data_IF_996456912468
#
_entry.id   IF_996456912468
#
_cell.length_a   1.000
_cell.length_b   1.000
_cell.length_c   1.000
_cell.angle_alpha   90.00
_cell.angle_beta   90.00
_cell.angle_gamma   90.00
#
_symmetry.space_group_name_H-M   'P 1'
#
loop_
_entity.id
_entity.type
_entity.pdbx_description
1 polymer ?
#
# COMPACT_ATOMS: atom_id res chain seq x y z
N UNK A 1 -13.56 47.50 27.23
CA UNK A 1 -12.54 46.73 26.23
C UNK A 1 -12.35 45.39 27.50
N UNK A 2 -12.36 44.93 27.96
CA UNK A 2 -11.23 43.60 28.61
C UNK A 2 -12.18 42.83 28.33
N UNK A 3 -13.45 43.13 28.81
CA UNK A 3 -14.96 41.71 28.95
C UNK A 3 -15.01 41.83 27.35
N UNK A 4 -15.58 42.67 26.62
CA UNK A 4 -15.69 42.73 25.08
C UNK A 4 -14.75 41.50 24.67
N UNK A 5 -13.48 42.02 24.94
CA UNK A 5 -12.54 40.99 24.44
C UNK A 5 -12.54 39.76 24.40
N UNK A 6 -12.95 39.42 26.22
CA UNK A 6 -13.00 37.89 26.60
C UNK A 6 -14.12 37.01 26.14
N UNK A 7 -15.30 38.03 26.18
CA UNK A 7 -16.91 37.29 24.74
C UNK A 7 -16.33 37.25 23.97
N UNK A 8 -15.48 37.99 23.03
CA UNK A 8 -14.84 37.97 21.47
C UNK A 8 -14.11 36.49 21.49
N UNK A 9 -13.31 35.99 22.43
CA UNK A 9 -12.40 35.02 22.30
C UNK A 9 -13.26 33.40 23.01
N UNK A 10 -14.20 33.72 23.71
CA UNK A 10 -14.88 32.55 24.07
C UNK A 10 -16.13 32.54 23.00
N UNK A 11 -16.31 33.19 21.98
CA UNK A 11 -17.37 32.85 20.52
C UNK A 11 -16.30 32.03 20.03
N UNK A 12 -15.47 33.04 19.39
CA UNK A 12 -14.26 31.97 18.72
C UNK A 12 -13.53 30.51 19.40
N UNK A 13 -13.56 30.28 20.08
CA UNK A 13 -12.95 29.11 21.17
C UNK A 13 -14.31 28.23 21.21
N UNK A 14 -15.86 28.51 20.46
CA UNK A 14 -17.20 27.66 20.61
C UNK A 14 -17.15 27.41 19.12
N UNK A 15 -16.25 28.20 18.26
CA UNK A 15 -16.65 28.10 16.76
C UNK A 15 -15.89 26.35 16.54
N UNK A 16 -16.47 25.42 16.07
CA UNK A 16 -16.21 24.31 16.07
C UNK A 16 -15.95 24.43 14.09
N UNK A 17 -14.14 24.24 14.07
CA UNK A 17 -13.55 24.68 12.71
C UNK A 17 -13.56 23.07 12.78
N UNK A 18 -14.37 22.37 11.84
CA UNK A 18 -14.18 21.31 11.52
C UNK A 18 -13.38 21.48 10.00
N UNK A 19 -11.58 20.96 10.45
CA UNK A 19 -10.58 20.22 10.15
C UNK A 19 -11.31 19.20 9.16
N UNK A 20 -11.24 19.50 7.91
CA UNK A 20 -11.50 18.16 6.90
C UNK A 20 -10.12 17.45 6.57
N UNK A 21 -9.58 16.68 6.52
CA UNK A 21 -8.79 15.98 5.37
C UNK A 21 -9.54 15.31 4.30
N UNK A 22 -8.98 15.99 3.22
CA UNK A 22 -9.86 15.49 1.60
C UNK A 22 -8.87 14.40 0.98
N UNK A 23 -7.60 14.25 1.61
CA UNK A 23 -6.17 13.14 1.44
C UNK A 23 -6.12 12.03 2.37
N UNK A 24 -5.74 10.63 1.57
CA UNK A 24 -5.66 9.69 2.63
C UNK A 24 -5.39 8.64 1.57
N UNK A 25 -4.31 7.49 2.48
CA UNK A 25 -4.36 5.96 2.12
C UNK A 25 -5.18 5.09 2.66
N UNK A 26 -6.27 4.84 1.64
CA UNK A 26 -7.43 4.48 1.80
C UNK A 26 -7.17 2.27 2.55
N UNK A 27 -7.93 1.72 2.77
CA UNK A 27 -7.78 -0.02 3.09
C UNK A 27 -8.36 0.03 1.99
N UNK A 28 -8.45 -0.81 0.81
CA UNK A 28 -8.80 -1.61 0.15
C UNK A 28 -10.49 -2.24 0.16
N UNK A 29 -10.90 -2.94 1.61
CA UNK A 29 -12.14 -3.34 1.84
C UNK A 29 -12.77 -2.55 2.88
N UNK A 30 -12.57 -1.40 2.39
CA UNK A 30 -13.39 -0.27 3.38
C UNK A 30 -13.72 0.66 2.28
N UNK A 31 -13.02 0.44 0.71
CA UNK A 31 -13.16 1.56 -0.11
C UNK A 31 -15.40 2.21 -0.75
N UNK A 32 -15.52 0.82 -0.31
CA UNK A 32 -17.35 1.10 -0.92
C UNK A 32 -17.60 1.58 0.26
N UNK A 33 -17.44 1.63 1.69
CA UNK A 33 -17.86 2.44 2.87
C UNK A 33 -17.31 3.72 2.97
N UNK A 34 -16.58 4.03 2.43
CA UNK A 34 -15.81 5.19 2.99
C UNK A 34 -15.23 6.46 2.13
N UNK A 35 -15.06 6.10 0.53
CA UNK A 35 -14.48 6.44 -0.70
C UNK A 35 -15.46 6.65 -1.76
N UNK A 36 -16.09 5.58 -2.32
CA UNK A 36 -16.83 5.06 -3.55
C UNK A 36 -17.84 6.64 -3.91
N UNK A 37 -18.20 6.96 -2.80
CA UNK A 37 -18.71 8.54 -3.21
C UNK A 37 -18.59 9.20 -3.87
N UNK A 38 -17.50 10.04 -3.01
CA UNK A 38 -16.20 11.25 -3.56
C UNK A 38 -15.91 10.45 -4.93
N UNK A 39 -15.20 9.28 -5.08
CA UNK A 39 -14.94 8.85 -6.30
C UNK A 39 -15.86 9.17 -7.74
N UNK A 40 -16.79 8.36 -7.25
CA UNK A 40 -17.80 8.37 -8.91
C UNK A 40 -18.08 9.65 -8.90
N UNK A 41 -18.60 10.98 -7.91
CA UNK A 41 -18.32 12.09 -7.99
C UNK A 41 -17.46 12.91 -8.36
N UNK A 42 -16.34 12.72 -8.93
CA UNK A 42 -15.01 12.44 -9.51
C UNK A 42 -15.00 12.43 -10.17
N UNK A 43 -16.18 11.35 -11.20
CA UNK A 43 -15.91 10.56 -12.15
C UNK A 43 -15.17 9.93 -12.54
N UNK A 44 -14.70 8.95 -11.24
CA UNK A 44 -14.43 7.57 -11.49
C UNK A 44 -15.71 6.20 -12.07
N UNK A 45 -15.09 5.35 -12.64
CA UNK A 45 -16.84 4.57 -13.33
C UNK A 45 -16.26 3.12 -12.97
N UNK A 46 -15.15 2.77 -12.00
CA UNK A 46 -15.05 1.56 -11.54
C UNK A 46 -16.49 1.14 -10.42
N UNK A 47 -16.95 0.47 -10.00
CA UNK A 47 -17.19 -0.40 -8.77
C UNK A 47 -16.09 -0.49 -7.25
N UNK A 48 -16.15 -0.61 -6.36
CA UNK A 48 -15.28 -1.14 -5.19
C UNK A 48 -14.74 -2.50 -5.64
N UNK A 49 -15.79 -3.68 -6.28
CA UNK A 49 -15.71 -4.74 -5.87
C UNK A 49 -14.73 -5.18 -7.61
N UNK A 50 -14.79 -4.23 -8.46
CA UNK A 50 -13.85 -4.35 -9.89
C UNK A 50 -12.31 -3.76 -9.44
N UNK A 51 -12.21 -2.69 -8.01
CA UNK A 51 -10.84 -2.57 -7.41
C UNK A 51 -10.81 -3.65 -6.45
N UNK A 52 -11.08 -4.23 -5.26
CA UNK A 52 -10.82 -4.94 -4.39
C UNK A 52 -11.80 -6.35 -4.31
N UNK A 53 -11.59 -7.37 -4.48
CA UNK A 53 -12.34 -8.52 -4.83
C UNK A 53 -12.07 -9.42 -3.91
N UNK A 54 -13.07 -10.26 -2.90
CA UNK A 54 -11.60 -11.61 -2.39
C UNK A 54 -12.12 -12.54 -3.28
N UNK A 55 -13.34 -12.62 -3.93
CA UNK A 55 -14.37 -13.92 -4.09
C UNK A 55 -13.88 -13.73 -5.85
N UNK A 56 -13.69 -12.59 -6.87
CA UNK A 56 -13.50 -12.34 -8.22
C UNK A 56 -11.80 -11.91 -8.40
N UNK A 57 -11.44 -11.86 -9.54
CA UNK A 57 -10.87 -11.00 -9.98
C UNK A 57 -10.73 -9.54 -10.18
N UNK A 58 -9.71 -8.56 -9.63
CA UNK A 58 -10.05 -7.13 -9.05
C UNK A 58 -8.53 -6.78 -9.83
N UNK A 59 -8.72 -5.03 -9.89
CA UNK A 59 -7.22 -4.53 -9.84
C UNK A 59 -6.22 -4.97 -9.05
N UNK A 60 -6.48 -5.09 -7.67
CA UNK A 60 -5.19 -6.02 -6.64
C UNK A 60 -4.83 -6.97 -7.38
N UNK A 61 -5.13 -7.48 -8.08
CA UNK A 61 -4.33 -8.65 -8.77
C UNK A 61 -3.12 -8.28 -10.01
N UNK A 62 -3.70 -7.35 -10.09
CA UNK A 62 -2.29 -6.44 -11.54
C UNK A 62 -1.55 -6.06 -10.67
N UNK A 63 -1.82 -5.43 -9.24
CA UNK A 63 -1.06 -4.81 -8.44
C UNK A 63 -0.13 -5.22 -7.66
N UNK A 64 1.51 -5.21 -7.29
CA UNK A 64 2.45 -5.90 -7.05
C UNK A 64 3.08 -4.81 -5.91
N UNK A 65 3.81 -5.97 -4.98
CA UNK A 65 4.61 -5.31 -4.31
C UNK A 65 6.23 -5.61 -5.13
N UNK A 66 7.30 -5.03 -5.55
CA UNK A 66 8.63 -4.83 -6.13
C UNK A 66 9.27 -5.01 -5.05
N UNK A 67 10.09 -5.96 -5.12
CA UNK A 67 11.12 -6.31 -4.10
C UNK A 67 10.40 -5.78 -2.96
N UNK A 68 11.33 -4.90 -2.00
CA UNK A 68 10.99 -4.58 -0.66
C UNK A 68 10.58 -3.10 -0.68
N UNK A 69 10.00 -2.61 -1.51
CA UNK A 69 9.86 -1.10 -1.29
C UNK A 69 8.71 -0.50 -2.58
N UNK A 70 8.88 -1.04 -3.63
CA UNK A 70 8.44 -0.35 -4.86
C UNK A 70 7.23 -1.04 -5.01
N UNK A 71 6.29 -0.22 -5.98
CA UNK A 71 4.75 -0.58 -6.28
C UNK A 71 5.45 -1.38 -7.76
N UNK A 72 4.99 -2.59 -8.41
CA UNK A 72 4.46 -2.19 -9.94
C UNK A 72 3.66 -2.85 -10.48
N UNK A 73 3.35 -2.83 -11.78
CA UNK A 73 1.73 -3.73 -12.80
C UNK A 73 1.78 -4.14 -13.49
N UNK A 74 0.96 -5.12 -13.34
CA UNK A 74 1.16 -6.25 -14.87
C UNK A 74 0.35 -5.91 -15.66
N UNK A 75 1.18 -5.92 -16.71
CA UNK A 75 0.68 -5.17 -18.03
C UNK A 75 0.07 -6.27 -19.56
N UNK A 76 0.56 -7.48 -19.00
CA UNK A 76 0.22 -8.25 -19.70
C UNK A 76 -0.30 -10.04 -19.28
N UNK A 77 -0.77 -10.72 -19.82
CA UNK A 77 -1.19 -12.11 -19.74
C UNK A 77 -0.42 -12.76 -19.52
N UNK A 78 1.29 -12.65 -19.80
CA UNK A 78 2.46 -13.29 -19.93
C UNK A 78 3.42 -13.02 -18.90
N UNK A 79 2.79 -11.67 -17.99
CA UNK A 79 3.72 -11.46 -16.64
C UNK A 79 4.46 -10.32 -16.61
N UNK A 80 4.14 -9.61 -17.71
CA UNK A 80 5.23 -8.08 -18.10
C UNK A 80 4.52 -7.37 -17.22
N UNK A 81 5.83 -6.81 -16.83
CA UNK A 81 5.56 -5.71 -14.85
C UNK A 81 6.56 -4.39 -15.81
N UNK A 82 5.51 -3.12 -15.46
CA UNK A 82 5.86 -2.41 -15.13
C UNK A 82 6.26 -1.61 -13.86
N UNK A 83 7.24 -0.25 -13.82
CA UNK A 83 7.62 -0.22 -12.92
C UNK A 83 8.70 0.82 -13.18
N UNK A 84 9.09 1.93 -11.69
CA UNK A 84 9.70 2.89 -12.27
C UNK A 84 11.35 2.64 -12.45
N UNK A 85 11.57 3.55 -12.86
CA UNK A 85 13.16 3.38 -13.32
C UNK A 85 14.09 3.40 -12.28
N UNK A 86 14.13 4.00 -10.65
CA UNK A 86 14.38 4.08 -10.28
C UNK A 86 14.56 2.58 -8.63
N UNK A 87 12.99 2.16 -8.97
CA UNK A 87 12.86 0.76 -9.02
C UNK A 87 13.78 -0.31 -9.06
N UNK A 88 14.19 -0.18 -10.46
CA UNK A 88 15.13 -1.28 -11.28
C UNK A 88 16.45 -0.82 -11.10
N UNK A 89 16.67 0.33 -10.72
CA UNK A 89 18.12 0.64 -10.56
C UNK A 89 18.94 -0.04 -10.13
N UNK A 90 19.14 -1.01 -9.01
CA UNK A 90 19.99 -1.38 -8.62
C UNK A 90 20.15 -2.80 -9.35
N UNK A 91 19.25 -3.07 -9.89
CA UNK A 91 18.95 -4.37 -10.99
C UNK A 91 19.93 -3.53 -12.72
N UNK A 92 19.65 -3.00 -13.07
CA UNK A 92 20.44 -2.14 -14.33
C UNK A 92 21.55 -2.08 -14.07
N UNK A 93 22.17 -1.33 -12.74
CA UNK A 93 23.31 -1.22 -12.41
C UNK A 93 24.25 -3.03 -12.03
N UNK A 94 23.71 -3.44 -11.67
CA UNK A 94 23.94 -4.86 -11.28
C UNK A 94 24.69 -5.44 -12.81
N UNK A 95 23.93 -5.47 -13.66
CA UNK A 95 24.13 -5.92 -15.18
C UNK A 95 25.15 -4.95 -15.98
N UNK A 96 25.43 -3.78 -15.25
CA UNK A 96 25.84 -2.73 -16.25
C UNK A 96 27.74 -3.11 -16.09
N UNK A 97 28.24 -2.47 -16.62
CA UNK A 97 30.09 -3.11 -17.09
C UNK A 97 30.49 -2.14 -17.95
N UNK A 98 31.67 -1.80 -18.02
CA UNK A 98 32.37 -0.62 -18.74
C UNK A 98 32.23 -0.71 -20.29
N UNK A 99 31.64 -2.37 -20.99
CA UNK A 99 31.48 -2.77 -21.81
C UNK A 99 29.92 -2.72 -22.42
N UNK A 100 29.08 -2.90 -21.52
CA UNK A 100 27.92 -3.14 -21.23
C UNK A 100 27.12 -1.94 -20.27
N UNK A 101 26.99 -0.62 -20.71
CA UNK A 101 27.07 0.15 -19.88
C UNK A 101 24.97 0.81 -20.02
N UNK A 102 23.95 -0.18 -19.66
CA UNK A 102 22.67 -0.14 -18.87
C UNK A 102 21.97 1.32 -18.35
N UNK A 103 23.10 1.48 -17.76
CA UNK A 103 22.47 2.78 -16.73
C UNK A 103 22.60 3.92 -17.18
N UNK A 104 23.70 4.12 -18.73
CA UNK A 104 23.87 5.05 -20.14
C UNK A 104 23.24 4.98 -20.91
N UNK A 105 23.21 3.87 -21.56
CA UNK A 105 22.65 3.28 -22.81
C UNK A 105 21.02 2.88 -22.78
N UNK A 106 20.64 2.50 -21.55
CA UNK A 106 19.79 1.52 -21.46
C UNK A 106 19.53 0.07 -21.51
N UNK A 107 18.98 -0.86 -21.97
CA UNK A 107 18.78 -2.20 -22.23
C UNK A 107 16.99 -2.78 -22.34
N UNK A 108 16.72 -3.49 -24.22
CA UNK A 108 15.80 -3.80 -24.45
C UNK A 108 16.19 -5.20 -24.58
N UNK A 109 15.38 -5.75 -24.11
CA UNK A 109 15.54 -7.39 -24.71
C UNK A 109 14.53 -7.36 -25.61
N UNK A 110 14.84 -7.86 -27.24
CA UNK A 110 14.26 -7.89 -28.20
C UNK A 110 13.43 -9.50 -28.14
N UNK A 111 13.63 -10.39 -27.36
CA UNK A 111 13.21 -11.60 -27.42
C UNK A 111 12.96 -11.98 -25.95
N UNK A 112 12.18 -13.50 -25.28
CA UNK A 112 11.77 -13.62 -24.51
C UNK A 112 13.58 -14.21 -23.51
N UNK A 113 14.40 -14.61 -24.16
CA UNK A 113 15.73 -15.59 -24.04
C UNK A 113 16.70 -14.68 -23.94
N UNK A 114 16.66 -13.45 -24.32
CA UNK A 114 17.55 -11.57 -23.58
C UNK A 114 17.03 -11.17 -22.36
N UNK A 115 16.23 -11.91 -21.70
CA UNK A 115 15.37 -10.77 -20.50
C UNK A 115 16.24 -11.36 -19.31
N UNK A 116 17.13 -10.98 -18.78
CA UNK A 116 18.06 -10.36 -17.71
C UNK A 116 17.35 -11.23 -16.39
N UNK A 117 18.07 -12.29 -16.05
CA UNK A 117 17.79 -12.61 -14.81
C UNK A 117 18.19 -12.12 -13.22
N UNK A 118 17.45 -11.64 -12.26
CA UNK A 118 17.91 -11.06 -11.49
C UNK A 118 17.61 -11.73 -9.85
N UNK A 119 18.81 -12.74 -9.66
CA UNK A 119 18.73 -13.61 -8.34
C UNK A 119 18.45 -12.42 -7.28
N UNK A 120 17.58 -13.13 -6.58
CA UNK A 120 16.85 -12.46 -4.87
C UNK A 120 16.26 -11.37 -5.09
N UNK A 121 15.49 -10.79 -6.60
CA UNK A 121 14.58 -10.29 -6.79
C UNK A 121 12.99 -10.97 -6.45
N UNK A 122 12.54 -10.61 -5.90
CA UNK A 122 10.61 -10.84 -5.74
C UNK A 122 9.84 -10.14 -5.45
N UNK A 123 8.03 -10.40 -6.41
CA UNK A 123 7.29 -9.73 -6.54
C UNK A 123 6.29 -10.69 -5.41
N UNK A 124 5.26 -9.66 -4.95
CA UNK A 124 4.53 -10.06 -4.32
C UNK A 124 3.28 -9.68 -4.84
N UNK A 125 2.10 -10.72 -4.52
CA UNK A 125 0.85 -10.45 -4.96
C UNK A 125 -0.07 -10.37 -3.77
N UNK A 126 -1.06 -9.44 -3.75
CA UNK A 126 -2.39 -9.36 -2.39
C UNK A 126 -3.56 -10.48 -2.70
N UNK A 127 -2.93 -11.14 -1.84
CA UNK A 127 -4.14 -12.64 -2.07
C UNK A 127 -5.48 -11.58 -1.53
N UNK A 128 -5.34 -11.80 -0.01
CA UNK A 128 -6.80 -11.18 0.40
C UNK A 128 -6.23 -10.18 1.96
N UNK A 129 -7.19 -9.21 2.34
CA UNK A 129 -6.98 -8.44 3.63
C UNK A 129 -8.11 -9.37 4.47
N UNK A 130 -7.81 -9.42 5.81
CA UNK A 130 -8.06 -10.21 6.97
C UNK A 130 -8.23 -9.12 8.00
N UNK A 131 -9.19 -8.96 8.96
CA UNK A 131 -9.19 -7.59 10.20
C UNK A 131 -8.82 -9.50 10.96
N UNK A 132 -8.30 -8.92 11.92
CA UNK A 132 -7.33 -10.02 13.04
C UNK A 132 -7.62 -9.10 14.14
N UNK A 133 -7.98 -7.89 14.24
CA UNK A 133 -7.85 -7.15 15.50
C UNK A 133 -8.45 -8.01 16.66
N UNK A 134 -9.65 -8.46 16.63
CA UNK A 134 -10.36 -9.29 17.91
C UNK A 134 -9.19 -10.42 18.68
N UNK A 135 -8.81 -11.19 17.13
CA UNK A 135 -7.78 -12.38 17.19
C UNK A 135 -6.36 -11.62 18.09
N UNK A 136 -6.02 -10.67 17.73
CA UNK A 136 -4.64 -9.62 18.29
C UNK A 136 -5.39 -9.49 19.58
N UNK A 137 -6.24 -8.36 20.19
CA UNK A 137 -6.40 -8.04 21.47
C UNK A 137 -7.25 -9.06 22.11
N UNK A 138 -7.70 -9.92 21.87
CA UNK A 138 -8.30 -10.69 22.83
C UNK A 138 -6.63 -11.30 23.91
N UNK A 139 -5.41 -11.13 22.79
CA UNK A 139 -4.39 -11.79 24.13
C UNK A 139 -3.04 -11.10 24.39
N UNK A 140 -4.33 -9.28 24.40
CA UNK A 140 -3.29 -8.16 24.97
C UNK A 140 -3.74 -8.02 26.54
N UNK A 141 -2.91 -7.86 27.33
CA UNK A 141 -3.74 -7.17 28.71
C UNK A 141 -3.07 -5.70 28.99
N UNK A 142 -4.16 -5.01 29.36
CA UNK A 142 -3.59 -3.47 29.56
C UNK A 142 -2.60 -3.08 30.64
N UNK A 143 -1.81 -4.28 30.99
CA UNK A 143 -0.98 -4.30 32.16
C UNK A 143 0.25 -4.32 31.39
N UNK A 144 0.76 -4.80 30.42
CA UNK A 144 1.84 -4.97 29.56
C UNK A 144 2.11 -3.57 28.58
N UNK A 145 3.64 -3.38 28.80
CA UNK A 145 4.38 -2.46 28.88
C UNK A 145 4.39 -2.39 26.98
N UNK A 146 4.79 -1.06 26.49
CA UNK A 146 4.71 -1.19 24.91
C UNK A 146 5.74 -1.89 24.06
N UNK A 147 6.85 -2.14 24.90
CA UNK A 147 7.84 -3.57 24.11
C UNK A 147 7.04 -4.86 24.53
N UNK A 148 6.39 -5.19 25.77
CA UNK A 148 5.40 -6.61 25.69
C UNK A 148 4.51 -6.99 24.87
N UNK A 149 3.95 -5.58 24.86
CA UNK A 149 2.48 -5.43 23.92
C UNK A 149 2.78 -5.53 22.55
N UNK A 150 4.67 -5.37 21.94
CA UNK A 150 4.78 -5.37 20.52
C UNK A 150 5.24 -6.50 20.15
N UNK A 151 5.94 -7.47 21.36
CA UNK A 151 6.40 -8.74 21.02
C UNK A 151 5.22 -9.74 21.01
N UNK A 152 4.35 -9.85 21.91
CA UNK A 152 3.17 -10.63 22.12
C UNK A 152 2.51 -10.21 20.93
N UNK A 153 1.70 -9.07 20.29
CA UNK A 153 1.21 -8.79 18.74
C UNK A 153 2.09 -9.81 17.59
N UNK A 154 3.38 -9.65 17.76
CA UNK A 154 4.06 -10.22 16.78
C UNK A 154 4.55 -11.89 17.14
N UNK A 155 4.57 -12.26 18.08
CA UNK A 155 4.20 -13.66 18.14
C UNK A 155 2.75 -14.20 17.88
N UNK A 156 1.63 -13.86 18.21
CA UNK A 156 0.26 -13.91 17.84
C UNK A 156 -0.17 -13.65 16.15
N UNK A 157 0.58 -12.40 15.76
CA UNK A 157 0.67 -12.66 14.42
C UNK A 157 1.06 -13.60 13.51
N UNK A 158 2.37 -14.16 13.88
CA UNK A 158 3.09 -15.12 13.73
C UNK A 158 1.80 -16.67 13.84
N UNK A 159 1.46 -16.90 14.72
CA UNK A 159 0.24 -18.13 15.08
C UNK A 159 -0.44 -17.44 14.03
N UNK A 160 -1.01 -17.27 13.69
CA UNK A 160 -2.32 -16.73 12.67
C UNK A 160 -1.78 -16.99 11.45
N UNK A 161 -0.11 -16.16 11.18
CA UNK A 161 0.23 -16.71 9.60
C UNK A 161 0.21 -18.34 9.41
N UNK A 162 0.58 -18.66 10.41
CA UNK A 162 1.09 -20.40 10.72
C UNK A 162 -0.31 -21.14 10.06
N UNK A 163 -1.51 -20.68 10.57
CA UNK A 163 -2.72 -20.71 10.67
C UNK A 163 -3.28 -20.98 9.71
N UNK A 164 -2.83 -20.43 8.47
CA UNK A 164 -3.96 -19.93 6.89
C UNK A 164 -3.07 -20.87 6.21
#
# INVERSE_FOLDING_TARGET
MKKLLSLLISLILTLNLSVKADEGMWMLPLLKKLNMGTMTELGFKLSAEEIYSINNSSIKDAIVIFGRGCTAEIVSSQGLLLTNHHCGYGRIQAHSSVEHNYLKDGFWAMSKEEELSNPGLGVTFLVKIEDVSEKINSALSDTLNEGERYRKIRDVGKEIEDAA
#
